data_IF_409469304101
#
_entry.id   IF_409469304101
#
_cell.length_a   1.000
_cell.length_b   1.000
_cell.length_c   1.000
_cell.angle_alpha   90.00
_cell.angle_beta   90.00
_cell.angle_gamma   90.00
#
_symmetry.space_group_name_H-M   'P 1'
#
loop_
_entity.id
_entity.type
_entity.pdbx_description
1 polymer ?
#
# COMPACT_ATOMS: atom_id res chain seq x y z
N UNK A 1 -2.36 12.13 -19.76
CA UNK A 1 -2.17 12.57 -18.29
C UNK A 1 -2.23 11.60 -17.34
N UNK A 2 -1.51 11.00 -17.18
CA UNK A 2 -1.07 10.13 -16.24
C UNK A 2 -2.21 10.35 -14.71
N UNK A 3 -2.96 9.85 -14.43
CA UNK A 3 -3.24 9.80 -13.10
C UNK A 3 -2.65 10.30 -12.11
N UNK A 4 -2.98 11.62 -11.35
CA UNK A 4 -2.21 11.92 -9.80
C UNK A 4 -2.31 10.94 -8.85
N UNK A 5 -0.82 10.91 -8.56
CA UNK A 5 -0.70 9.63 -7.26
C UNK A 5 -2.11 10.36 -6.24
N UNK A 6 -2.48 10.16 -5.26
CA UNK A 6 -3.44 10.15 -4.39
C UNK A 6 -3.40 9.80 -3.26
N UNK A 7 -3.47 9.86 -1.82
CA UNK A 7 -3.34 9.31 -0.60
C UNK A 7 -4.97 8.49 -0.75
N UNK A 8 -4.75 7.36 -0.27
CA UNK A 8 -6.02 6.48 -0.70
C UNK A 8 -6.36 6.75 0.55
N UNK A 9 -6.50 7.09 1.84
CA UNK A 9 -7.57 7.28 2.62
C UNK A 9 -7.72 8.75 3.34
N UNK A 10 -7.06 9.53 2.49
CA UNK A 10 -7.06 11.38 2.22
C UNK A 10 -6.27 11.75 2.68
N UNK A 11 -5.97 13.15 2.62
CA UNK A 11 -4.76 13.75 2.96
C UNK A 11 -4.20 13.62 4.48
N UNK A 12 -5.17 13.46 5.51
CA UNK A 12 -4.56 13.44 6.92
C UNK A 12 -4.34 12.19 7.44
N UNK A 13 -4.81 11.06 6.54
CA UNK A 13 -4.14 9.51 7.04
C UNK A 13 -2.75 8.94 6.99
N UNK A 14 -1.46 10.22 7.38
CA UNK A 14 -0.76 9.58 7.91
C UNK A 14 -0.39 9.37 9.31
N UNK A 15 0.27 8.01 9.34
CA UNK A 15 0.28 7.50 10.34
C UNK A 15 2.16 8.10 10.89
N UNK A 16 1.96 8.89 12.12
CA UNK A 16 3.44 9.13 12.78
C UNK A 16 3.99 8.10 13.41
N UNK A 17 4.97 7.89 13.03
CA UNK A 17 6.10 6.71 14.09
C UNK A 17 6.75 7.69 14.34
N UNK A 18 7.36 7.02 16.05
CA UNK A 18 8.10 7.52 16.69
C UNK A 18 9.66 6.94 16.24
N UNK A 19 10.46 8.14 16.77
CA UNK A 19 11.73 7.60 16.75
C UNK A 19 12.02 6.54 16.99
N UNK A 20 13.07 5.42 16.24
CA UNK A 20 14.02 3.84 16.44
C UNK A 20 12.86 3.09 17.19
N UNK A 21 11.10 3.36 16.51
CA UNK A 21 10.38 2.24 16.60
C UNK A 21 10.46 1.54 15.54
N UNK A 22 9.54 0.79 15.69
CA UNK A 22 9.64 -1.05 14.42
C UNK A 22 7.90 -0.98 14.50
N UNK A 23 7.54 -1.04 13.40
CA UNK A 23 6.03 -0.97 13.48
C UNK A 23 5.98 -2.00 12.24
N UNK A 24 4.43 -2.56 12.35
CA UNK A 24 4.20 -3.22 11.53
C UNK A 24 2.69 -3.27 11.08
N UNK A 25 2.55 -2.47 9.92
CA UNK A 25 0.80 -1.76 8.96
C UNK A 25 1.02 -3.31 8.49
N UNK A 26 -0.95 -3.21 8.04
CA UNK A 26 -1.73 -3.84 7.55
C UNK A 26 -2.72 -2.60 6.86
N UNK A 27 -2.86 -2.70 5.55
CA UNK A 27 -3.84 -1.91 5.16
C UNK A 27 -4.64 -2.87 3.88
N UNK A 28 -5.83 -2.35 4.57
CA UNK A 28 -7.44 -3.12 3.72
C UNK A 28 -7.61 -1.68 2.98
N UNK A 29 -7.73 -2.24 1.61
CA UNK A 29 -7.97 -1.24 0.60
C UNK A 29 -9.22 -1.33 0.09
N UNK A 30 -9.98 -1.66 -0.09
CA UNK A 30 -11.26 -1.81 -0.75
C UNK A 30 -11.25 -0.56 -2.08
N UNK A 31 -11.87 -0.96 -3.46
CA UNK A 31 -11.85 0.22 -3.91
C UNK A 31 -12.87 -0.06 -5.29
N UNK A 32 -13.08 0.96 -6.12
CA UNK A 32 -14.04 1.15 -7.26
C UNK A 32 -13.10 1.54 -8.48
N UNK A 33 -12.64 1.13 -9.59
CA UNK A 33 -12.02 1.19 -10.67
C UNK A 33 -12.95 2.45 -12.07
N UNK A 34 -13.28 3.26 -12.38
CA UNK A 34 -13.67 3.55 -13.55
C UNK A 34 -13.62 3.30 -14.53
N UNK A 35 -12.39 2.95 -15.15
CA UNK A 35 -11.54 2.75 -16.23
C UNK A 35 -10.63 1.28 -16.06
N UNK A 36 -10.38 -0.07 -17.13
CA UNK A 36 -9.81 -0.58 -17.16
C UNK A 36 -7.84 -0.40 -16.95
N UNK A 37 -7.31 -0.73 -16.71
CA UNK A 37 -5.93 -0.41 -16.64
C UNK A 37 -5.63 -0.70 -15.00
N UNK A 38 -3.88 -0.47 -15.16
CA UNK A 38 -3.07 -1.01 -14.09
C UNK A 38 -3.21 0.05 -12.60
N UNK A 39 -3.34 -0.73 -11.21
CA UNK A 39 -3.06 0.35 -10.08
C UNK A 39 -1.63 -0.07 -9.73
N UNK A 40 -1.06 1.12 -9.32
CA UNK A 40 0.14 0.83 -8.77
C UNK A 40 -0.18 1.92 -7.21
N UNK A 41 -0.12 0.61 -5.75
CA UNK A 41 0.67 1.31 -4.71
C UNK A 41 1.67 2.04 -4.63
N UNK A 42 1.86 2.71 -3.59
CA UNK A 42 2.84 3.93 -3.39
C UNK A 42 2.74 3.60 -1.62
N UNK A 43 4.03 2.99 -0.98
CA UNK A 43 4.33 3.90 0.28
C UNK A 43 5.38 5.20 0.34
N UNK A 44 4.79 5.95 0.88
CA UNK A 44 5.04 7.45 0.86
C UNK A 44 5.59 7.63 2.65
N UNK A 45 7.06 8.12 2.20
CA UNK A 45 7.36 8.59 3.91
C UNK A 45 7.98 9.91 4.17
N UNK A 46 7.54 10.57 5.00
CA UNK A 46 7.87 12.15 4.98
C UNK A 46 9.34 12.08 5.10
N UNK A 47 10.27 11.46 5.00
CA UNK A 47 11.73 11.12 5.17
C UNK A 47 12.42 9.85 4.86
N UNK A 48 13.72 9.43 5.32
CA UNK A 48 14.01 8.58 4.53
C UNK A 48 13.65 7.54 6.58
N UNK A 49 13.29 5.96 5.82
CA UNK A 49 13.79 5.19 7.67
C UNK A 49 14.81 4.43 7.74
N UNK A 50 15.61 3.65 8.50
CA UNK A 50 16.08 2.96 7.88
C UNK A 50 16.28 1.67 7.56
N UNK A 51 15.19 1.13 7.41
CA UNK A 51 14.60 0.05 6.38
C UNK A 51 12.92 -0.42 6.58
N UNK A 52 12.18 -0.38 5.34
CA UNK A 52 11.04 -1.13 5.17
C UNK A 52 11.03 -2.41 4.44
N UNK A 53 10.19 -3.07 4.45
CA UNK A 53 9.99 -4.24 3.97
C UNK A 53 8.27 -3.93 3.28
N UNK A 54 7.77 -4.16 2.63
CA UNK A 54 6.67 -4.44 2.12
C UNK A 54 5.85 -5.47 1.12
N UNK A 55 4.92 -5.85 1.04
CA UNK A 55 4.49 -6.61 0.32
C UNK A 55 2.50 -6.70 -0.12
N UNK A 56 2.32 -6.87 -1.36
CA UNK A 56 0.57 -6.95 -1.47
C UNK A 56 0.05 -7.52 -2.49
N UNK A 57 -1.28 -7.87 -2.21
CA UNK A 57 -1.59 -9.02 -2.71
C UNK A 57 -2.94 -8.01 -3.27
N UNK A 58 -3.41 -8.60 -4.75
CA UNK A 58 -4.43 -7.71 -4.65
C UNK A 58 -5.37 -8.38 -5.96
N UNK A 59 -6.74 -8.37 -5.63
CA UNK A 59 -8.05 -9.36 -6.06
C UNK A 59 -8.95 -8.48 -6.38
N UNK A 60 -9.63 -8.40 -7.53
CA UNK A 60 -11.29 -8.59 -8.01
C UNK A 60 -11.78 -8.85 -7.00
N UNK A 61 -12.66 -8.01 -6.42
CA UNK A 61 -14.24 -8.78 -5.76
C UNK A 61 -15.38 -9.03 -6.22
N UNK A 62 -15.63 -10.16 -7.16
CA UNK A 62 -16.65 -10.11 -7.86
C UNK A 62 -17.62 -10.91 -7.40
N UNK A 63 -19.23 -10.48 -6.76
CA UNK A 63 -19.95 -11.17 -6.42
C UNK A 63 -20.19 -12.43 -7.46
N UNK A 64 -19.79 -13.55 -6.91
CA UNK A 64 -20.59 -15.04 -7.47
C UNK A 64 -20.22 -15.21 -8.85
N UNK A 65 -19.39 -14.49 -9.64
CA UNK A 65 -19.13 -14.71 -10.99
C UNK A 65 -17.53 -14.57 -11.24
N UNK A 66 -17.04 -15.85 -11.29
CA UNK A 66 -15.81 -16.39 -11.81
C UNK A 66 -14.75 -15.25 -13.06
N UNK A 67 -14.80 -14.10 -12.29
CA UNK A 67 -13.03 -13.21 -12.93
C UNK A 67 -12.19 -13.70 -11.82
N UNK A 68 -11.53 -15.13 -12.20
CA UNK A 68 -9.73 -15.34 -12.16
C UNK A 68 -9.44 -14.16 -12.60
N UNK A 69 -9.65 -12.74 -12.41
CA UNK A 69 -8.75 -11.96 -12.49
C UNK A 69 -7.78 -11.95 -12.00
N UNK A 70 -6.86 -11.80 -12.35
CA UNK A 70 -4.88 -12.21 -11.70
C UNK A 70 -4.91 -11.68 -10.49
N UNK A 71 -4.75 -12.60 -9.65
CA UNK A 71 -3.75 -12.27 -8.24
C UNK A 71 -2.47 -11.07 -8.83
N UNK A 72 -2.77 -9.99 -8.29
CA UNK A 72 -1.41 -9.32 -8.70
C UNK A 72 -0.69 -9.50 -6.93
N UNK A 73 0.53 -9.42 -7.26
CA UNK A 73 1.56 -9.34 -5.81
C UNK A 73 2.72 -8.80 -6.36
N UNK A 74 3.09 -8.11 -5.03
CA UNK A 74 4.60 -7.72 -5.49
C UNK A 74 5.53 -7.60 -3.60
N UNK A 75 6.77 -7.44 -3.93
CA UNK A 75 7.40 -7.41 -2.74
C UNK A 75 8.62 -6.09 -2.86
N UNK A 76 8.49 -5.18 -1.55
CA UNK A 76 9.88 -4.07 -1.93
C UNK A 76 10.27 -4.56 -0.45
N UNK A 77 11.85 -3.55 -0.60
CA UNK A 77 12.58 -3.12 0.52
C UNK A 77 13.56 -2.09 0.02
N UNK A 78 13.07 -1.13 0.72
CA UNK A 78 13.41 -0.07 0.72
C UNK A 78 13.55 0.56 2.34
N UNK A 79 14.44 1.94 1.91
CA UNK A 79 14.81 2.99 2.89
C UNK A 79 13.91 4.21 2.73
N UNK A 80 13.54 4.76 1.73
CA UNK A 80 12.49 5.87 1.19
C UNK A 80 11.25 5.41 0.75
N UNK A 81 10.83 6.57 -0.07
CA UNK A 81 9.41 6.51 -0.75
C UNK A 81 9.55 5.23 -1.71
N UNK A 82 8.94 4.20 -1.80
CA UNK A 82 8.69 3.32 -3.30
C UNK A 82 7.14 2.65 -3.61
N UNK A 83 6.94 2.89 -4.59
CA UNK A 83 5.78 2.23 -4.91
C UNK A 83 6.42 0.47 -5.66
N UNK A 84 4.99 -0.19 -5.07
CA UNK A 84 4.91 -1.63 -5.59
C UNK A 84 5.11 -1.80 -7.32
N UNK A 85 5.54 -3.17 -7.80
CA UNK A 85 5.00 -3.78 -9.12
C UNK A 85 3.87 -3.21 -9.26
N UNK A 86 3.26 -2.57 -10.61
CA UNK A 86 1.68 -1.90 -10.77
C UNK A 86 1.54 -3.66 -11.30
N UNK A 87 0.01 -3.55 -10.22
CA UNK A 87 -1.21 -4.22 -11.26
C UNK A 87 -1.10 -5.31 -12.45
N UNK A 88 -1.03 -6.09 -12.77
CA UNK A 88 -1.71 -6.66 -13.73
C UNK A 88 -2.59 -5.57 -14.97
N UNK A 89 -2.46 -5.43 -16.14
CA UNK A 89 -3.16 -4.78 -16.85
C UNK A 89 -4.62 -5.53 -16.78
N UNK A 90 -5.75 -5.04 -17.25
CA UNK A 90 -6.98 -5.24 -17.21
C UNK A 90 -7.98 -5.47 -16.07
N UNK A 91 -7.72 -4.43 -14.84
CA UNK A 91 -8.44 -4.70 -14.51
C UNK A 91 -10.09 -3.86 -14.82
N UNK A 92 -11.25 -4.86 -14.91
CA UNK A 92 -12.49 -4.81 -15.14
C UNK A 92 -13.32 -3.14 -14.70
N UNK A 93 -13.53 -2.23 -14.81
CA UNK A 93 -14.88 -1.54 -14.51
C UNK A 93 -15.72 -2.10 -14.02
N UNK A 94 -16.44 -1.23 -12.97
CA UNK A 94 -17.75 -1.63 -12.20
C UNK A 94 -17.63 -2.30 -10.94
N UNK A 95 -16.32 -3.37 -10.91
CA UNK A 95 -16.10 -3.97 -10.03
C UNK A 95 -15.41 -3.92 -8.77
N UNK A 96 -15.69 -4.05 -7.20
CA UNK A 96 -15.43 -3.97 -6.24
C UNK A 96 -13.71 -4.88 -6.22
N UNK A 97 -12.49 -4.15 -5.65
CA UNK A 97 -11.67 -4.82 -5.90
C UNK A 97 -11.14 -4.11 -4.58
N UNK A 98 -10.02 -5.26 -4.15
CA UNK A 98 -9.27 -5.87 -2.95
C UNK A 98 -8.15 -5.75 -2.68
N UNK A 99 -7.43 -4.51 -2.29
CA UNK A 99 -5.87 -5.01 -2.10
C UNK A 99 -5.68 -4.90 -0.49
N UNK A 100 -4.29 -5.66 -0.18
CA UNK A 100 -3.72 -5.81 1.03
C UNK A 100 -2.26 -5.52 1.06
N UNK A 101 -1.80 -4.46 1.87
CA UNK A 101 -0.22 -3.95 1.95
C UNK A 101 0.03 -4.22 3.10
N UNK A 102 1.09 -5.34 3.21
CA UNK A 102 1.79 -5.27 4.50
C UNK A 102 3.12 -4.68 4.65
N UNK A 103 3.30 -3.66 5.57
CA UNK A 103 4.54 -3.21 5.59
C UNK A 103 5.14 -3.40 7.48
N UNK A 104 6.37 -3.86 7.02
CA UNK A 104 7.30 -3.46 8.26
C UNK A 104 8.46 -2.56 8.17
N UNK A 105 8.34 -1.44 8.67
CA UNK A 105 9.11 -0.76 8.97
C UNK A 105 10.00 -0.62 9.83
N UNK A 106 10.72 -0.35 10.25
CA UNK A 106 12.04 0.24 11.30
C UNK A 106 12.19 1.91 11.06
N UNK A 107 11.99 3.05 11.79
CA UNK A 107 12.17 4.17 11.55
C UNK A 107 13.05 4.28 12.52
N UNK A 108 13.92 5.19 11.55
CA UNK A 108 15.44 5.96 12.41
C UNK A 108 15.32 6.67 13.63
N UNK A 109 16.96 7.36 13.69
CA UNK A 109 16.62 8.21 14.79
C UNK A 109 15.44 9.94 14.84
N UNK A 110 14.85 10.00 13.81
CA UNK A 110 14.32 10.56 13.22
C UNK A 110 12.53 10.07 13.25
N UNK A 111 11.46 10.98 13.85
CA UNK A 111 9.85 10.39 13.55
C UNK A 111 9.93 10.83 11.88
N UNK A 112 8.77 10.04 11.73
CA UNK A 112 8.18 10.13 10.05
C UNK A 112 6.98 9.71 10.40
N UNK A 113 6.70 10.40 9.37
CA UNK A 113 5.17 9.66 8.88
C UNK A 113 5.08 8.45 7.47
N UNK A 114 4.10 8.19 7.69
CA UNK A 114 4.12 6.81 6.42
C UNK A 114 2.34 6.63 5.89
N UNK A 115 2.04 6.67 4.78
CA UNK A 115 1.02 6.66 4.02
C UNK A 115 1.13 5.75 2.99
N UNK A 116 -0.40 5.38 2.68
CA UNK A 116 -0.85 4.70 1.60
C UNK A 116 -1.10 5.39 0.46
N UNK A 117 -0.36 5.81 -0.85
CA UNK A 117 -0.78 6.48 -2.01
C UNK A 117 -1.38 5.26 -3.04
N UNK A 118 -2.12 6.03 -4.13
CA UNK A 118 -2.52 4.66 -5.43
C UNK A 118 -2.37 5.84 -6.51
N UNK A 119 -1.81 4.98 -7.30
CA UNK A 119 -2.08 5.58 -8.77
C UNK A 119 -2.95 4.95 -9.88
N UNK A 120 -3.39 5.04 -10.95
CA UNK A 120 -3.94 4.07 -11.64
C UNK A 120 -3.64 4.89 -13.21
N UNK A 121 -3.23 4.03 -14.41
CA UNK A 121 -2.65 4.31 -15.46
C UNK A 121 -3.94 5.04 -16.01
N UNK A 122 -5.14 4.74 -16.07
CA UNK A 122 -6.43 4.81 -16.65
C UNK A 122 -7.86 5.30 -15.62
N UNK A 123 -8.14 5.75 -15.67
CA UNK A 123 -9.69 6.69 -14.86
C UNK A 123 -9.30 6.66 -13.61
N UNK A 124 -10.28 7.01 -12.56
CA UNK A 124 -9.96 7.11 -10.86
C UNK A 124 -10.05 5.49 -10.59
N UNK A 125 -9.41 5.75 -9.01
CA UNK A 125 -9.27 5.22 -8.45
C UNK A 125 -10.56 5.71 -6.87
N UNK A 126 -11.89 4.92 -6.47
CA UNK A 126 -12.56 5.26 -5.49
C UNK A 126 -12.43 4.62 -4.48
N UNK A 127 -12.04 5.03 -3.31
CA UNK A 127 -11.96 4.15 -2.02
C UNK A 127 -13.39 3.97 -1.70
N UNK A 128 -13.72 2.80 -0.99
CA UNK A 128 -15.11 2.29 -0.86
C UNK A 128 -15.10 2.44 0.75
N UNK A 129 -16.44 2.29 1.43
CA UNK A 129 -16.42 2.22 2.51
C UNK A 129 -15.69 0.75 3.56
N UNK A 130 -15.77 0.59 4.26
CA UNK A 130 -14.63 -0.62 5.02
C UNK A 130 -13.14 -0.50 4.98
N UNK A 131 -12.79 0.36 3.95
CA UNK A 131 -10.92 0.30 3.93
C UNK A 131 -10.92 1.26 5.40
N UNK A 132 -9.85 0.13 5.73
CA UNK A 132 -9.18 0.65 7.06
C UNK A 132 -7.88 0.45 6.65
N UNK A 133 -6.77 0.37 7.56
CA UNK A 133 -5.38 0.10 8.52
C UNK A 133 -5.31 -0.21 9.41
N UNK A 134 -4.32 -1.19 10.09
CA UNK A 134 -3.90 -1.73 11.01
C UNK A 134 -2.64 -0.89 11.22
N UNK A 135 -2.56 -1.05 12.91
CA UNK A 135 -0.65 -0.61 12.96
C UNK A 135 -0.16 -1.77 14.63
N UNK A 136 0.28 -2.07 14.18
CA UNK A 136 1.21 -2.54 15.52
C UNK A 136 2.24 -1.96 15.99
N UNK A 137 2.76 -1.19 16.64
CA UNK A 137 4.16 -1.36 17.60
C UNK A 137 4.95 -2.65 18.29
N UNK A 138 5.90 -3.17 16.95
CA UNK A 138 6.76 -4.28 18.06
C UNK A 138 7.61 -3.66 18.93
N UNK A 139 7.72 -4.37 19.74
CA UNK A 139 9.34 -4.28 20.73
C UNK A 139 10.06 -3.80 20.26
N UNK A 140 11.17 -2.53 20.66
CA UNK A 140 12.30 -2.24 20.35
C UNK A 140 13.10 -3.49 20.81
N UNK A 141 13.60 -3.67 19.25
CA UNK A 141 14.62 -4.90 19.48
C UNK A 141 14.75 -5.22 18.08
N UNK A 142 16.22 -5.32 17.75
CA UNK A 142 16.78 -5.95 16.54
C UNK A 142 15.51 -6.59 15.77
N UNK A 143 14.42 -5.83 14.55
CA UNK A 143 14.37 -6.82 13.68
C UNK A 143 15.36 -7.48 12.80
N UNK A 144 15.49 -8.48 12.88
CA UNK A 144 17.30 -8.99 12.53
C UNK A 144 17.54 -8.62 11.76
N UNK A 145 19.38 -8.40 11.36
CA UNK A 145 20.21 -8.28 10.66
C UNK A 145 19.97 -8.95 9.31
N UNK A 146 19.23 -8.59 8.44
CA UNK A 146 19.40 -9.69 6.86
C UNK A 146 20.99 -9.00 6.92
N UNK A 147 21.31 -10.24 7.46
CA UNK A 147 22.66 -10.19 6.66
C UNK A 147 22.69 -10.28 5.59
N UNK A 148 23.42 -9.88 4.34
CA UNK A 148 23.66 -9.63 3.34
C UNK A 148 25.19 -10.48 2.86
#
# INVERSE_FOLDING_TARGET
LGAAIADFYGSTSAFPMAASGVYELTFYAYYLKTTAGTVTWTITLSGAVTNWIGSYTQTAVTGLGSEAAGLSAGLVTQTGTAAFPASATNRTTAVNHRAIIHVLVECGATPRDIRLRVTSSAGTVTPLRGSYYTVRRLAAGNVGTFAS
#
